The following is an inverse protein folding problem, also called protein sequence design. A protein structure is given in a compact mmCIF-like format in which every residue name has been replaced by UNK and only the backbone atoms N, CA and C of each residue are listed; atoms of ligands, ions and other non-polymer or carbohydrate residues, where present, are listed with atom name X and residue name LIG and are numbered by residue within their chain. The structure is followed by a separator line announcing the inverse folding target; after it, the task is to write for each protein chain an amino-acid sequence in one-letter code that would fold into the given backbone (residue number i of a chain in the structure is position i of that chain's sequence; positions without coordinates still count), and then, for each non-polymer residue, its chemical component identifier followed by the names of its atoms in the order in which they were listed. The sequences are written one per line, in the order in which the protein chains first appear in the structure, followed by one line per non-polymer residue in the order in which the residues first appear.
data_IF_666859041168
#
_entry.id   IF_666859041168
#
_cell.length_a   1.000
_cell.length_b   1.000
_cell.length_c   1.000
_cell.angle_alpha   90.00
_cell.angle_beta   90.00
_cell.angle_gamma   90.00
#
_symmetry.space_group_name_H-M   'P 1'
#
loop_
_entity.id
_entity.type
_entity.pdbx_description
1 polymer ?
#
# COMPACT_ATOMS: atom_id res chain seq x y z
N UNK A 1 33.09 0.41 28.36
CA UNK A 1 32.55 -0.38 27.58
C UNK A 1 30.89 -0.68 27.82
N UNK A 2 30.13 -0.29 27.56
CA UNK A 2 28.53 0.12 28.24
C UNK A 2 28.24 -0.28 26.69
N UNK A 3 27.86 -1.95 27.27
CA UNK A 3 26.32 -2.69 26.09
C UNK A 3 25.33 -2.27 26.33
N UNK A 4 24.55 -1.24 25.61
CA UNK A 4 23.57 -0.84 25.10
C UNK A 4 22.42 -2.28 24.93
N UNK A 5 21.96 -2.78 25.39
CA UNK A 5 21.11 -3.70 24.95
C UNK A 5 20.08 -3.09 23.52
N UNK A 6 20.06 -3.98 22.72
CA UNK A 6 19.46 -4.04 21.50
C UNK A 6 18.32 -3.77 21.74
N UNK A 7 17.39 -2.93 21.27
CA UNK A 7 15.97 -2.73 21.77
C UNK A 7 15.29 -3.53 20.37
N UNK A 8 14.41 -4.44 20.89
CA UNK A 8 13.73 -5.01 20.29
C UNK A 8 12.76 -4.39 18.71
N UNK A 9 13.53 -4.42 17.70
CA UNK A 9 12.89 -3.56 16.35
C UNK A 9 11.46 -4.04 15.90
N UNK A 10 10.69 -3.03 16.02
CA UNK A 10 9.25 -3.53 15.76
C UNK A 10 9.55 -4.33 14.27
N UNK A 11 8.32 -5.72 14.03
CA UNK A 11 8.47 -6.25 13.26
C UNK A 11 8.43 -5.68 11.64
N UNK A 12 8.55 -5.27 10.70
CA UNK A 12 7.90 -4.84 9.23
C UNK A 12 6.79 -5.46 8.76
N UNK A 13 6.92 -7.04 9.15
CA UNK A 13 5.35 -7.91 8.45
C UNK A 13 5.12 -8.32 9.57
N UNK A 14 3.93 -8.63 10.00
CA UNK A 14 3.13 -8.88 11.45
C UNK A 14 1.53 -10.22 10.69
N UNK A 15 1.82 -10.92 10.86
CA UNK A 15 0.65 -12.33 10.54
C UNK A 15 -0.21 -12.01 11.63
N UNK A 16 -1.57 -11.32 11.09
CA UNK A 16 -2.60 -11.44 12.72
C UNK A 16 -3.70 -12.33 12.67
N UNK A 17 -3.64 -13.29 11.08
CA UNK A 17 -4.81 -14.38 11.52
C UNK A 17 -3.81 -15.64 10.59
N UNK A 18 -4.55 -16.62 10.76
CA UNK A 18 -3.58 -17.81 10.59
C UNK A 18 -2.81 -18.34 10.44
N UNK A 19 -2.90 -19.83 10.25
CA UNK A 19 -0.86 -20.40 10.19
C UNK A 19 -0.57 -20.63 9.59
N UNK A 20 0.09 -19.92 8.38
CA UNK A 20 0.97 -20.60 7.15
C UNK A 20 2.08 -20.88 7.13
N UNK A 21 2.26 -22.01 6.31
CA UNK A 21 3.44 -22.52 6.50
C UNK A 21 4.86 -21.53 5.91
N UNK A 22 5.95 -22.12 5.89
CA UNK A 22 6.96 -20.97 5.97
C UNK A 22 7.15 -21.20 4.27
N UNK A 23 7.03 -22.01 3.68
CA UNK A 23 6.71 -21.64 2.10
C UNK A 23 6.10 -20.69 1.38
N UNK A 24 4.77 -20.91 2.31
CA UNK A 24 3.84 -19.57 2.23
C UNK A 24 4.47 -18.25 2.56
N UNK A 25 4.75 -18.22 3.46
CA UNK A 25 5.60 -17.17 4.14
C UNK A 25 6.78 -16.25 3.16
N UNK A 26 7.61 -17.33 2.63
CA UNK A 26 8.38 -17.10 2.01
C UNK A 26 8.27 -16.70 0.27
N UNK A 27 7.06 -17.30 -0.18
CA UNK A 27 6.50 -16.61 -1.03
C UNK A 27 5.48 -15.32 -1.15
N UNK A 28 5.02 -14.97 -0.34
CA UNK A 28 4.99 -13.48 0.21
C UNK A 28 5.92 -12.15 0.33
N UNK A 29 6.47 -12.70 0.73
CA UNK A 29 8.19 -12.21 1.14
C UNK A 29 8.88 -11.92 -0.47
N UNK A 30 8.73 -12.84 -0.89
CA UNK A 30 9.41 -13.01 -2.59
C UNK A 30 8.60 -11.94 -3.32
N UNK A 31 7.02 -11.86 -3.52
CA UNK A 31 6.53 -11.03 -4.39
C UNK A 31 6.69 -9.76 -3.53
N UNK A 32 6.66 -9.45 -2.28
CA UNK A 32 6.63 -8.11 -1.95
C UNK A 32 7.84 -7.63 -2.07
N UNK A 33 9.24 -8.01 -1.93
CA UNK A 33 10.43 -7.65 -2.40
C UNK A 33 10.55 -7.41 -4.20
N UNK A 34 10.40 -8.50 -4.27
CA UNK A 34 10.07 -8.20 -6.30
C UNK A 34 9.30 -7.09 -6.91
N UNK A 35 7.83 -6.54 -6.13
CA UNK A 35 8.03 -5.18 -6.17
C UNK A 35 8.25 -4.03 -5.68
N UNK A 36 8.94 -3.78 -4.20
CA UNK A 36 10.23 -3.03 -3.73
C UNK A 36 10.92 -2.18 -4.23
N UNK A 37 11.93 -3.27 -5.55
CA UNK A 37 13.04 -3.09 -6.22
C UNK A 37 12.06 -2.58 -7.49
N UNK A 38 11.12 -2.99 -7.56
CA UNK A 38 10.86 -2.40 -9.34
C UNK A 38 10.64 -0.70 -9.14
N UNK A 39 11.75 -0.24 -10.02
CA UNK A 39 11.48 1.22 -10.62
C UNK A 39 10.16 2.01 -10.25
N UNK A 40 10.00 2.79 -9.24
CA UNK A 40 8.86 3.42 -9.73
C UNK A 40 8.89 4.72 -11.00
N UNK A 41 8.78 4.67 -11.69
CA UNK A 41 8.31 5.82 -12.74
C UNK A 41 7.42 6.60 -11.78
N UNK A 42 8.06 7.92 -12.20
CA UNK A 42 7.59 9.24 -11.06
C UNK A 42 7.20 9.28 -11.74
N UNK A 43 5.47 9.02 -12.21
CA UNK A 43 4.36 10.16 -12.04
C UNK A 43 3.89 10.94 -11.09
N UNK A 44 4.01 12.55 -11.21
CA UNK A 44 2.96 13.18 -10.00
C UNK A 44 2.19 12.42 -9.84
N UNK A 45 1.42 11.54 -9.45
CA UNK A 45 0.07 10.85 -8.94
C UNK A 45 -0.78 12.10 -8.64
N UNK A 46 -2.18 12.15 -9.47
CA UNK A 46 -3.29 13.30 -9.09
C UNK A 46 -3.93 12.78 -8.41
N UNK A 47 -3.99 13.41 -7.28
CA UNK A 47 -4.52 13.64 -5.81
C UNK A 47 -5.59 12.44 -5.83
N UNK A 48 -5.96 11.70 -5.10
CA UNK A 48 -7.07 10.36 -4.95
C UNK A 48 -8.79 11.30 -5.18
N UNK A 49 -9.60 11.31 -6.27
CA UNK A 49 -10.99 11.36 -5.86
C UNK A 49 -11.65 10.88 -4.56
N UNK A 50 -10.76 9.94 -3.96
CA UNK A 50 -11.29 9.57 -2.37
C UNK A 50 -10.93 10.68 -1.15
N UNK A 51 -10.12 11.17 -1.46
CA UNK A 51 -9.54 12.53 -0.54
C UNK A 51 -10.03 13.51 -0.81
N UNK A 52 -10.99 13.56 -2.06
CA UNK A 52 -11.66 15.28 -2.53
C UNK A 52 -12.71 15.40 -1.25
N UNK A 53 -12.59 16.50 -0.29
CA UNK A 53 -13.79 17.00 0.22
C UNK A 53 -15.22 17.05 -0.05
N UNK A 54 -15.22 17.55 -1.29
CA UNK A 54 -16.46 17.93 -1.94
C UNK A 54 -17.35 16.34 -2.54
N UNK A 55 -16.41 15.40 -2.32
CA UNK A 55 -17.40 14.13 -3.00
C UNK A 55 -17.99 13.44 -1.29
N UNK A 56 -17.62 13.78 -0.28
CA UNK A 56 -18.16 13.51 0.52
C UNK A 56 -19.65 14.00 0.92
N UNK A 57 -20.17 14.66 0.24
CA UNK A 57 -21.74 14.94 0.13
C UNK A 57 -21.43 14.53 -1.64
N UNK A 58 -23.01 13.38 -1.78
CA UNK A 58 -23.27 12.68 -2.68
C UNK A 58 -23.61 13.74 -4.20
N UNK A 59 -22.56 14.06 -4.53
CA UNK A 59 -22.60 14.40 -5.81
C UNK A 59 -22.42 13.03 -6.94
N UNK A 60 -23.45 13.24 -7.86
CA UNK A 60 -23.23 12.32 -9.15
C UNK A 60 -21.94 12.61 -9.58
N UNK A 61 -21.68 11.08 -9.59
CA UNK A 61 -20.53 10.73 -10.75
C UNK A 61 -20.69 11.46 -11.94
N UNK A 62 -20.18 12.71 -12.55
CA UNK A 62 -20.03 13.18 -14.10
C UNK A 62 -20.06 11.98 -15.07
N UNK A 63 -21.24 11.41 -16.06
CA UNK A 63 -20.47 10.58 -16.92
C UNK A 63 -19.67 11.13 -17.82
N UNK A 64 -18.35 10.06 -18.31
CA UNK A 64 -17.03 10.39 -19.27
C UNK A 64 -15.98 9.84 -18.81
N UNK A 65 -15.47 9.21 -20.20
CA UNK A 65 -14.33 8.93 -20.78
C UNK A 65 -13.29 9.23 -19.35
N UNK A 66 -12.54 8.20 -18.34
CA UNK A 66 -11.86 8.13 -17.21
C UNK A 66 -12.75 8.71 -16.26
N UNK A 67 -13.83 9.06 -15.98
CA UNK A 67 -14.32 8.78 -14.83
C UNK A 67 -14.37 8.09 -13.54
N UNK A 68 -14.49 6.67 -14.33
CA UNK A 68 -13.91 5.36 -12.93
C UNK A 68 -12.76 5.72 -13.09
N UNK A 69 -11.96 6.23 -13.71
CA UNK A 69 -10.30 5.37 -13.53
C UNK A 69 -9.87 6.99 -12.49
N UNK A 70 -10.54 7.95 -12.68
CA UNK A 70 -10.23 8.88 -11.77
C UNK A 70 -10.46 8.62 -10.36
N UNK A 71 -11.59 7.49 -10.14
CA UNK A 71 -11.54 7.31 -8.51
C UNK A 71 -10.97 6.26 -8.03
N UNK A 72 -10.40 5.70 -8.60
CA UNK A 72 -9.50 4.39 -7.83
C UNK A 72 -7.75 4.64 -7.94
N UNK A 73 -7.10 6.12 -8.51
CA UNK A 73 -5.76 6.66 -8.41
C UNK A 73 -6.06 7.30 -6.69
N UNK A 74 -4.82 7.13 -6.26
CA UNK A 74 -4.44 7.60 -4.86
C UNK A 74 -3.84 8.51 -5.33
#
# INVERSE_FOLDING_TARGET
MTDQPAEPQAPQITITQGNPTDEEIAAVVAVITARSVAPTAADAAPRSGWAAYWRAVRAPLPPGPGSWQAAYRR
#
